data_IF_228234725288
#
_entry.id   IF_228234725288
#
_cell.length_a   1.000
_cell.length_b   1.000
_cell.length_c   1.000
_cell.angle_alpha   90.00
_cell.angle_beta   90.00
_cell.angle_gamma   90.00
#
_symmetry.space_group_name_H-M   'P 1'
#
loop_
_entity.id
_entity.type
_entity.pdbx_description
1 polymer ?
#
# COMPACT_ATOMS: atom_id res chain seq x y z
N UNK A 1 10.90 8.86 -2.14
CA UNK A 1 10.50 8.08 -3.51
C UNK A 1 9.75 6.54 -3.58
N UNK A 2 11.06 6.23 -3.14
CA UNK A 2 9.97 4.54 -3.07
C UNK A 2 9.20 4.04 -2.42
N UNK A 3 9.15 4.66 -0.31
CA UNK A 3 8.26 4.52 0.14
C UNK A 3 6.67 4.85 -0.37
N UNK A 4 6.52 6.04 -1.79
CA UNK A 4 5.33 6.07 -2.76
C UNK A 4 5.20 4.82 -3.74
N UNK A 5 6.09 4.13 -3.96
CA UNK A 5 6.01 2.94 -4.56
C UNK A 5 6.90 2.72 -6.24
N UNK A 6 7.74 4.22 -5.67
CA UNK A 6 8.48 4.24 -7.03
C UNK A 6 9.81 3.65 -7.27
N UNK A 7 10.21 2.95 -8.61
CA UNK A 7 11.58 2.38 -8.65
C UNK A 7 12.36 3.38 -9.81
N UNK A 8 13.22 3.74 -9.54
CA UNK A 8 14.06 4.38 -10.63
C UNK A 8 13.77 3.90 -12.43
N UNK A 9 13.65 4.36 -12.89
CA UNK A 9 13.41 4.46 -14.60
C UNK A 9 13.73 5.07 -15.46
N UNK A 10 14.84 5.74 -15.54
CA UNK A 10 14.85 6.91 -16.02
C UNK A 10 15.16 6.55 -17.50
N UNK A 11 15.23 7.67 -18.80
CA UNK A 11 15.39 7.48 -19.85
C UNK A 11 16.38 8.69 -20.34
N UNK A 12 17.01 8.92 -21.10
CA UNK A 12 17.09 9.86 -22.09
C UNK A 12 16.80 11.12 -22.49
N UNK A 13 15.49 11.13 -22.33
CA UNK A 13 14.59 12.11 -22.47
C UNK A 13 14.10 12.22 -21.10
N UNK A 14 13.75 11.57 -20.05
CA UNK A 14 13.83 11.54 -19.24
C UNK A 14 14.59 11.20 -17.57
N UNK A 15 15.82 12.10 -17.37
CA UNK A 15 16.61 11.27 -16.82
C UNK A 15 16.01 10.92 -15.09
N UNK A 16 15.74 11.65 -14.88
CA UNK A 16 14.62 11.68 -13.10
C UNK A 16 13.56 10.61 -13.06
N UNK A 17 13.35 9.91 -14.35
CA UNK A 17 11.59 9.23 -14.64
C UNK A 17 11.78 7.96 -13.43
N UNK A 18 10.51 7.92 -12.83
CA UNK A 18 10.33 6.87 -11.80
C UNK A 18 8.68 6.18 -12.03
N UNK A 19 8.85 4.91 -12.18
CA UNK A 19 7.72 4.13 -12.19
C UNK A 19 6.75 3.32 -11.20
N UNK A 20 5.78 3.43 -11.08
CA UNK A 20 5.24 2.73 -9.76
C UNK A 20 5.16 1.10 -9.55
N UNK A 21 5.80 0.63 -9.18
CA UNK A 21 5.90 -1.16 -9.34
C UNK A 21 4.21 -1.97 -9.31
N UNK A 22 3.01 -1.17 -8.43
CA UNK A 22 1.74 -1.49 -8.26
C UNK A 22 0.96 -0.57 -9.46
N UNK A 23 0.66 0.32 -9.85
CA UNK A 23 -0.02 0.87 -11.27
C UNK A 23 0.66 1.23 -12.52
N UNK A 24 2.10 1.16 -12.83
CA UNK A 24 2.86 1.31 -13.42
C UNK A 24 2.64 2.53 -14.11
N UNK A 25 2.47 3.78 -13.67
CA UNK A 25 2.12 4.97 -13.99
C UNK A 25 3.90 5.17 -13.58
N UNK A 26 4.31 6.18 -14.47
CA UNK A 26 5.53 7.03 -15.02
C UNK A 26 5.61 8.10 -14.49
N UNK A 27 6.38 9.06 -13.81
CA UNK A 27 6.58 10.28 -13.01
C UNK A 27 7.96 11.00 -13.66
N UNK A 28 8.21 12.11 -13.98
CA UNK A 28 9.36 12.43 -14.16
C UNK A 28 9.22 14.66 -13.96
N UNK A 29 9.98 14.77 -13.88
CA UNK A 29 10.31 16.51 -13.86
C UNK A 29 9.73 16.81 -12.30
N UNK A 30 10.56 15.91 -11.31
CA UNK A 30 10.81 16.25 -9.64
C UNK A 30 11.42 17.62 -9.80
N UNK A 31 10.79 18.12 -8.71
CA UNK A 31 11.19 19.43 -7.59
C UNK A 31 11.61 18.88 -6.34
N UNK A 32 12.53 19.44 -6.10
CA UNK A 32 12.72 19.53 -4.67
C UNK A 32 11.94 19.52 -3.40
N UNK A 33 11.14 20.40 -3.90
CA UNK A 33 9.47 20.64 -2.99
C UNK A 33 8.43 19.55 -3.12
N UNK A 34 8.38 18.81 -4.11
CA UNK A 34 7.60 17.78 -4.63
C UNK A 34 7.54 16.58 -3.51
N UNK A 35 6.23 16.47 -2.88
CA UNK A 35 6.15 14.99 -1.50
C UNK A 35 4.94 14.20 -2.77
N UNK A 36 6.15 12.75 -2.93
CA UNK A 36 6.18 11.67 -3.55
C UNK A 36 4.56 10.94 -3.57
N UNK A 37 4.50 11.03 -2.33
CA UNK A 37 2.88 10.07 -1.89
C UNK A 37 1.79 11.13 -2.75
N UNK A 38 2.03 12.53 -2.86
CA UNK A 38 0.88 13.24 -3.06
C UNK A 38 0.88 13.19 -4.33
N UNK A 39 1.81 13.45 -5.20
CA UNK A 39 2.21 13.13 -6.64
C UNK A 39 1.86 12.48 -7.19
N UNK A 40 1.88 11.04 -6.50
CA UNK A 40 1.30 9.54 -7.08
C UNK A 40 -0.24 9.91 -6.56
N UNK A 41 -0.81 10.13 -5.47
CA UNK A 41 -1.97 9.99 -5.68
C UNK A 41 -2.80 11.27 -6.12
N UNK A 42 -2.37 12.31 -6.53
CA UNK A 42 -3.06 13.43 -7.21
C UNK A 42 -2.92 13.24 -9.06
N UNK A 43 -1.91 12.22 -9.54
CA UNK A 43 -1.39 11.53 -10.71
C UNK A 43 -2.31 10.59 -10.83
N UNK A 44 -2.33 9.75 -10.30
CA UNK A 44 -3.31 8.52 -10.11
C UNK A 44 -3.89 8.07 -8.90
N UNK A 45 -5.03 8.45 -8.56
CA UNK A 45 -5.85 8.57 -7.39
C UNK A 45 -6.50 7.10 -7.19
N UNK A 46 -6.79 6.48 -8.51
CA UNK A 46 -7.18 4.79 -8.47
C UNK A 46 -6.05 3.74 -8.29
N UNK A 47 -4.47 4.42 -7.91
CA UNK A 47 -3.74 3.39 -7.49
C UNK A 47 -3.51 3.36 -5.86
N UNK A 48 -4.00 1.81 -5.72
CA UNK A 48 -4.24 1.13 -4.42
C UNK A 48 -3.28 1.38 -3.80
N UNK A 49 -2.30 1.41 -3.91
CA UNK A 49 -1.04 1.90 -3.25
C UNK A 49 -0.71 3.48 -3.02
N UNK A 50 -1.33 4.44 -3.84
CA UNK A 50 -1.11 5.63 -3.49
C UNK A 50 -1.84 5.99 -2.65
N UNK A 51 -3.08 5.36 -2.31
CA UNK A 51 -4.76 5.78 -1.62
C UNK A 51 -4.14 5.26 -0.42
N UNK A 52 -3.84 4.17 -0.11
CA UNK A 52 -2.82 3.83 1.24
C UNK A 52 -1.65 4.57 1.51
N UNK A 53 -0.81 4.94 1.10
CA UNK A 53 0.26 5.83 1.73
C UNK A 53 -0.18 7.58 1.52
N UNK A 54 -1.55 7.97 0.50
CA UNK A 54 -1.72 9.32 0.94
C UNK A 54 -2.74 9.62 3.12
N UNK A 55 -3.51 8.52 2.78
CA UNK A 55 -4.17 8.45 4.25
C UNK A 55 -3.15 8.27 5.55
N UNK A 56 -2.12 7.12 4.93
CA UNK A 56 -1.06 6.80 5.99
C UNK A 56 -0.60 8.38 6.13
N UNK A 57 0.09 9.34 5.40
CA UNK A 57 0.58 10.79 5.54
C UNK A 57 -0.77 11.45 6.36
N UNK A 58 -1.75 11.25 5.81
CA UNK A 58 -2.31 12.17 6.54
C UNK A 58 -2.79 11.90 7.87
N UNK A 59 -2.74 10.57 8.60
CA UNK A 59 -2.82 10.15 9.67
C UNK A 59 -1.47 10.34 10.24
N UNK A 60 0.03 10.42 9.82
CA UNK A 60 1.20 10.94 9.97
C UNK A 60 1.13 12.34 11.11
N UNK A 61 0.20 13.18 10.00
CA UNK A 61 0.46 14.47 10.24
C UNK A 61 -0.42 14.72 11.30
N UNK A 62 -1.49 13.85 11.94
CA UNK A 62 -2.08 13.81 12.81
C UNK A 62 -3.88 14.92 12.42
N UNK A 63 -3.95 14.47 11.15
CA UNK A 63 -5.14 14.96 10.36
C UNK A 63 -6.24 14.29 10.45
N UNK A 64 -7.20 14.37 10.90
CA UNK A 64 -8.11 14.07 12.15
C UNK A 64 -8.54 12.98 10.62
N UNK A 65 -9.11 11.76 11.20
CA UNK A 65 -9.51 10.66 10.28
C UNK A 65 -11.20 11.19 9.90
N UNK A 66 -11.59 11.16 8.43
CA UNK A 66 -12.80 11.94 7.85
C UNK A 66 -13.78 10.88 8.28
N UNK A 67 -14.04 10.67 9.78
CA UNK A 67 -15.63 9.85 10.41
C UNK A 67 -17.07 10.27 9.01
N UNK A 68 -17.37 11.70 8.59
CA UNK A 68 -17.91 11.60 7.78
C UNK A 68 -18.50 10.77 6.68
N UNK A 69 -17.24 10.12 5.83
CA UNK A 69 -17.50 8.93 5.05
C UNK A 69 -16.88 7.77 4.97
N UNK A 70 -18.06 7.41 5.42
CA UNK A 70 -18.13 5.58 5.37
C UNK A 70 -17.41 4.60 4.49
N UNK A 71 -17.14 5.51 3.19
CA UNK A 71 -16.42 4.92 2.05
C UNK A 71 -14.83 4.55 2.81
N UNK A 72 -14.07 5.50 3.65
CA UNK A 72 -13.23 5.53 3.89
C UNK A 72 -13.12 4.66 4.99
N UNK A 73 -14.09 4.61 5.68
CA UNK A 73 -14.05 3.73 7.19
C UNK A 73 -12.96 2.42 7.21
N UNK A 74 -12.08 2.00 8.03
CA UNK A 74 -11.16 1.09 7.67
C UNK A 74 -11.84 -0.66 7.96
N UNK A 75 -13.38 -0.52 8.21
CA UNK A 75 -13.92 -2.04 8.08
C UNK A 75 -14.90 -1.67 6.71
N UNK A 76 -14.72 -0.77 5.90
CA UNK A 76 -15.82 -0.36 4.74
C UNK A 76 -15.22 -1.64 3.89
N UNK A 77 -16.38 -2.29 3.21
CA UNK A 77 -15.50 -3.09 1.83
C UNK A 77 -15.16 -2.21 1.05
N UNK A 78 -15.47 -0.72 0.93
CA UNK A 78 -14.04 -0.22 0.26
C UNK A 78 -12.97 0.12 -0.26
N UNK A 79 -12.11 0.19 1.84
CA UNK A 79 -11.06 0.06 2.17
C UNK A 79 -10.59 -1.29 1.81
N UNK A 80 -11.25 -2.31 2.75
CA UNK A 80 -11.12 -3.67 2.44
C UNK A 80 -10.74 -4.07 1.34
N UNK A 81 -11.37 -3.71 0.29
CA UNK A 81 -10.85 -3.90 -1.32
C UNK A 81 -9.89 -3.22 -1.86
N UNK A 82 -9.49 -2.23 -1.49
CA UNK A 82 -8.17 -1.30 -1.57
C UNK A 82 -7.10 -2.16 -1.44
N UNK A 83 -7.20 -2.36 0.06
CA UNK A 83 -5.99 -3.24 1.14
C UNK A 83 -5.88 -4.77 0.09
N UNK A 84 -6.92 -5.19 -0.24
CA UNK A 84 -6.77 -6.61 -0.58
C UNK A 84 -6.02 -6.46 -2.07
N UNK A 85 -6.32 -5.31 -2.44
CA UNK A 85 -5.86 -5.28 -4.04
C UNK A 85 -4.07 -4.99 -4.29
N UNK A 86 -3.59 -4.88 -3.11
CA UNK A 86 -2.34 -4.45 -3.36
C UNK A 86 -1.28 -6.08 -3.56
N UNK A 87 -2.45 -7.10 -2.50
CA UNK A 87 -1.81 -8.52 -2.14
C UNK A 87 -1.34 -8.92 -3.69
N UNK A 88 -2.37 -8.63 -5.05
CA UNK A 88 -2.76 -8.93 -6.16
C UNK A 88 -1.85 -10.57 -6.62
N UNK A 89 -1.61 -11.83 -7.27
CA UNK A 89 -1.05 -13.01 -6.72
C UNK A 89 0.66 -12.85 -5.84
N UNK A 90 0.94 -12.12 -5.61
CA UNK A 90 2.27 -11.99 -4.74
C UNK A 90 2.10 -12.59 -3.47
N UNK A 91 1.02 -12.91 -3.00
CA UNK A 91 0.78 -12.82 -1.21
C UNK A 91 1.45 -14.23 -1.22
N UNK A 92 2.45 -14.64 -0.74
CA UNK A 92 3.00 -15.95 -0.42
C UNK A 92 1.79 -17.28 0.08
N UNK A 93 0.61 -16.58 0.74
CA UNK A 93 0.71 -17.60 1.27
C UNK A 93 -1.01 -18.15 0.75
N UNK A 94 -1.78 -17.61 0.03
CA UNK A 94 -2.81 -17.56 -0.38
C UNK A 94 -2.75 -19.42 -1.41
N UNK A 95 -3.86 -19.88 -1.34
CA UNK A 95 -4.30 -21.36 -1.57
C UNK A 95 -3.21 -22.04 -0.85
N UNK A 96 -2.22 -21.92 0.30
CA UNK A 96 -1.47 -23.03 0.54
C UNK A 96 -2.38 -23.90 1.32
N UNK A 97 -2.60 -25.31 1.55
CA UNK A 97 -3.28 -26.08 2.34
C UNK A 97 -3.04 -25.75 3.96
N UNK A 98 -3.74 -25.61 4.76
CA UNK A 98 -3.39 -25.23 5.92
C UNK A 98 -3.13 -23.83 6.61
N UNK A 99 -2.80 -22.64 5.80
CA UNK A 99 -2.42 -21.69 6.10
C UNK A 99 -4.13 -20.83 6.24
N UNK A 100 -4.10 -20.49 7.25
CA UNK A 100 -5.42 -19.20 7.44
C UNK A 100 -5.11 -18.03 7.31
N UNK A 101 -3.84 -17.45 6.94
CA UNK A 101 -3.53 -16.35 6.76
C UNK A 101 -3.62 -16.04 5.42
N UNK A 102 -4.39 -15.88 4.68
CA UNK A 102 -5.15 -15.83 3.32
C UNK A 102 -4.96 -13.75 3.34
N UNK A 103 -4.42 -13.54 1.97
CA UNK A 103 -4.25 -11.99 1.71
C UNK A 103 -6.14 -11.13 2.08
N UNK A 104 -7.11 -12.08 1.68
CA UNK A 104 -8.33 -11.60 2.08
C UNK A 104 -8.52 -11.38 3.38
N UNK A 105 -8.03 -12.25 4.22
CA UNK A 105 -8.19 -12.24 6.28
C UNK A 105 -7.16 -10.91 6.38
N UNK A 106 -5.94 -11.20 5.61
CA UNK A 106 -5.09 -9.56 5.90
C UNK A 106 -5.58 -8.46 5.90
N UNK A 107 -6.52 -8.07 4.76
CA UNK A 107 -6.81 -6.99 3.98
C UNK A 107 -8.47 -6.82 5.27
N UNK A 108 -9.22 -7.83 5.42
CA UNK A 108 -9.88 -7.43 6.49
C UNK A 108 -9.61 -7.07 7.88
N UNK A 109 -8.31 -7.37 8.33
CA UNK A 109 -7.56 -7.07 9.24
C UNK A 109 -7.30 -5.63 9.50
N UNK A 110 -7.13 -5.12 8.35
CA UNK A 110 -6.30 -3.58 8.14
C UNK A 110 -5.23 -3.80 7.61
N UNK A 111 -4.54 -4.84 7.05
CA UNK A 111 -3.36 -4.70 6.75
C UNK A 111 -3.45 -4.77 5.03
N UNK A 112 -2.35 -4.18 4.72
CA UNK A 112 -2.31 -4.05 2.66
C UNK A 112 -0.85 -4.62 2.82
N UNK A 113 -0.18 -5.40 1.83
CA UNK A 113 1.04 -6.29 1.22
C UNK A 113 1.70 -4.90 1.16
N UNK A 114 3.07 -5.21 2.03
CA UNK A 114 4.00 -4.49 1.44
C UNK A 114 5.33 -4.93 2.24
N UNK A 115 5.98 -5.35 0.80
CA UNK A 115 7.12 -6.45 0.87
C UNK A 115 8.15 -5.84 1.00
N UNK A 116 9.11 -6.34 1.68
CA UNK A 116 10.67 -6.11 1.73
C UNK A 116 11.83 -6.61 1.12
N UNK A 117 12.93 -5.83 1.34
CA UNK A 117 13.55 -7.00 0.15
C UNK A 117 14.17 -8.08 1.53
N UNK A 118 13.64 -7.76 2.91
CA UNK A 118 14.23 -9.04 3.77
C UNK A 118 13.31 -9.80 4.11
N UNK A 119 11.91 -9.47 3.60
CA UNK A 119 10.38 -10.47 4.13
C UNK A 119 9.32 -10.50 3.15
N UNK A 120 8.94 -11.56 2.60
CA UNK A 120 8.34 -11.72 1.41
C UNK A 120 6.64 -11.96 1.87
N UNK A 121 6.57 -11.50 3.19
CA UNK A 121 4.77 -11.76 3.63
C UNK A 121 5.29 -10.65 4.81
N UNK A 122 5.79 -9.63 4.82
CA UNK A 122 5.37 -8.27 4.97
C UNK A 122 4.49 -7.57 4.75
N UNK A 123 3.25 -7.29 6.14
CA UNK A 123 2.02 -6.53 5.84
C UNK A 123 2.33 -5.24 6.54
N UNK A 124 1.52 -4.15 6.50
CA UNK A 124 1.29 -2.99 6.88
C UNK A 124 -0.10 -2.34 7.14
N UNK A 125 -0.26 -1.95 8.61
CA UNK A 125 -1.35 -0.95 8.75
C UNK A 125 -1.14 0.43 8.33
N UNK A 126 -2.01 1.18 8.00
CA UNK A 126 -2.15 2.39 7.25
C UNK A 126 -2.64 3.04 8.82
N UNK A 127 -3.18 2.60 9.63
CA UNK A 127 -4.39 4.06 10.45
C UNK A 127 -3.28 3.16 11.55
N UNK A 128 -3.23 2.20 11.87
CA UNK A 128 -1.83 2.47 13.32
C UNK A 128 -0.40 2.26 13.28
N UNK A 129 0.01 1.96 11.96
CA UNK A 129 1.63 2.33 11.92
C UNK A 129 2.17 1.08 12.13
N UNK A 130 1.26 -0.68 12.70
CA UNK A 130 1.95 -1.72 12.62
C UNK A 130 2.42 -2.43 11.39
N UNK A 131 3.50 -2.93 11.75
CA UNK A 131 4.23 -3.59 10.72
C UNK A 131 4.29 -5.27 11.38
N UNK A 132 3.81 -6.10 10.28
CA UNK A 132 3.94 -7.41 10.43
C UNK A 132 4.65 -8.39 9.33
N UNK A 133 5.38 -8.98 9.73
CA UNK A 133 5.97 -10.68 8.87
C UNK A 133 6.20 -11.66 9.63
N UNK A 134 6.66 -12.78 8.71
CA UNK A 134 6.94 -13.69 9.57
C UNK A 134 5.66 -14.96 10.16
N UNK A 135 4.70 -14.60 9.00
CA UNK A 135 3.76 -15.52 9.43
C UNK A 135 3.45 -17.20 9.36
N UNK A 136 2.48 -17.37 10.43
CA UNK A 136 2.55 -18.67 10.28
C UNK A 136 1.25 -19.39 10.00
N UNK A 137 0.97 -20.84 9.90
CA UNK A 137 -0.47 -21.51 9.22
C UNK A 137 -1.49 -20.77 10.08
N UNK A 138 -0.94 -21.26 11.89
CA UNK A 138 -2.24 -21.04 12.50
C UNK A 138 -2.26 -19.49 12.99
N UNK A 139 -1.86 -19.01 12.47
CA UNK A 139 -2.18 -17.41 13.17
C UNK A 139 -3.25 -16.68 12.59
N UNK A 140 -4.11 -15.97 13.46
CA UNK A 140 -4.99 -15.23 13.19
C UNK A 140 -4.85 -13.56 12.83
N UNK A 141 -4.92 -13.20 11.92
CA UNK A 141 -4.90 -11.44 11.47
C UNK A 141 -5.58 -10.90 12.52
N UNK A 142 -6.67 -11.15 13.36
CA UNK A 142 -7.71 -10.24 13.67
C UNK A 142 -7.36 -10.25 14.86
#
# INVERSE_FOLDING_TARGET
LSLAGFYFNPSKKSPDNVTCYLCHKSMDCWRPDDVPCEEHFTNSPDCVWAICQHIKKELDNNIPFNWDNEALWPNSKNMCDIRFKTFKNWWPHDGKKGWAVTSKKMAKAGFYFAPTYTSEDNVFCMYCGIELDSWEPDDDPV
#
